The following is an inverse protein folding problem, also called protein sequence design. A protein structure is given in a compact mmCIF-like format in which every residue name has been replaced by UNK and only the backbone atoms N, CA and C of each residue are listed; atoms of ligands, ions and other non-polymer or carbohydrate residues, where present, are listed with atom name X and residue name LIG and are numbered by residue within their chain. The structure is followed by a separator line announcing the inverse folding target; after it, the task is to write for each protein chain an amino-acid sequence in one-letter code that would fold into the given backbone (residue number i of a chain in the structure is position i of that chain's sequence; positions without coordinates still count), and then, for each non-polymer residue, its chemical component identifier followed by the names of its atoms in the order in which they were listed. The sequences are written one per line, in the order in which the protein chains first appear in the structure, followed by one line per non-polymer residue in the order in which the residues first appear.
data_IF_152986802441
#
_entry.id   IF_152986802441
#
_cell.length_a   1.000
_cell.length_b   1.000
_cell.length_c   1.000
_cell.angle_alpha   90.00
_cell.angle_beta   90.00
_cell.angle_gamma   90.00
#
_symmetry.space_group_name_H-M   'P 1'
#
loop_
_entity.id
_entity.type
_entity.pdbx_description
1 polymer ?
#
# COMPACT_ATOMS: atom_id res chain seq x y z
N UNK A 1 30.78 42.05 29.22
CA UNK A 1 29.94 42.01 29.39
C UNK A 1 28.90 42.56 28.17
N UNK A 2 29.00 43.31 27.63
CA UNK A 2 28.41 43.69 26.45
C UNK A 2 28.22 42.40 25.11
N UNK A 3 29.44 41.56 25.43
CA UNK A 3 29.12 40.72 24.27
C UNK A 3 28.69 39.72 24.41
N UNK A 4 28.40 39.06 25.50
CA UNK A 4 28.22 38.02 26.21
C UNK A 4 26.38 37.84 26.45
N UNK A 5 26.23 39.17 26.78
CA UNK A 5 24.39 39.58 26.17
C UNK A 5 24.03 39.34 25.28
N UNK A 6 24.75 40.44 24.61
CA UNK A 6 24.30 39.79 22.74
C UNK A 6 24.19 38.23 22.12
N UNK A 7 25.19 37.71 22.55
CA UNK A 7 25.28 36.21 22.57
C UNK A 7 24.27 35.34 23.11
N UNK A 8 23.65 35.69 24.25
CA UNK A 8 23.13 34.75 25.01
C UNK A 8 21.21 35.90 24.88
N UNK A 9 21.04 36.52 24.36
CA UNK A 9 19.67 37.50 23.31
C UNK A 9 19.72 36.72 21.86
N UNK A 10 21.08 36.76 21.33
CA UNK A 10 20.70 35.95 19.88
C UNK A 10 20.42 34.11 20.41
N UNK A 11 21.04 33.98 20.87
CA UNK A 11 20.26 32.12 21.38
C UNK A 11 19.22 32.09 22.03
N UNK A 12 18.56 33.26 22.49
CA UNK A 12 17.21 33.55 22.99
C UNK A 12 16.25 33.75 21.59
N UNK A 13 16.75 34.20 20.52
CA UNK A 13 15.50 34.70 19.50
C UNK A 13 16.36 33.84 18.22
N UNK A 14 17.06 33.25 18.33
CA UNK A 14 17.38 31.66 17.75
C UNK A 14 16.16 30.81 17.23
N UNK A 15 14.62 31.14 17.33
CA UNK A 15 13.47 30.31 16.61
C UNK A 15 13.16 29.14 17.93
N UNK A 16 12.50 30.09 18.69
CA UNK A 16 11.14 29.36 19.40
C UNK A 16 9.79 29.56 18.64
N UNK A 17 9.91 28.40 17.74
CA UNK A 17 8.53 28.54 17.32
C UNK A 17 7.53 28.18 18.21
N UNK A 18 6.99 29.41 18.83
CA UNK A 18 6.15 28.79 19.53
C UNK A 18 5.02 27.90 18.74
N UNK A 19 4.39 26.95 19.75
CA UNK A 19 3.59 25.90 19.17
C UNK A 19 2.33 26.69 19.28
N UNK A 20 0.84 27.06 18.52
CA UNK A 20 -0.09 27.77 17.87
C UNK A 20 -0.47 27.04 19.72
N UNK A 21 -1.47 27.97 20.13
CA UNK A 21 -2.62 27.52 21.25
C UNK A 21 -3.96 27.00 21.07
N UNK A 22 -3.92 25.51 21.55
CA UNK A 22 -5.08 24.81 21.02
C UNK A 22 -6.40 25.85 20.90
N UNK A 23 -7.49 25.33 19.57
CA UNK A 23 -8.21 26.73 19.34
C UNK A 23 -9.00 26.70 20.78
N UNK A 24 -9.93 27.71 20.47
CA UNK A 24 -10.96 28.14 21.67
C UNK A 24 -12.22 27.14 21.45
N UNK A 25 -13.02 26.89 20.62
CA UNK A 25 -14.03 26.36 20.49
C UNK A 25 -13.74 24.93 20.05
N UNK A 26 -13.35 23.77 20.29
CA UNK A 26 -13.68 22.63 20.31
C UNK A 26 -14.31 21.43 19.84
N UNK A 27 -14.95 20.80 18.53
CA UNK A 27 -15.88 20.13 18.41
C UNK A 27 -15.34 18.32 18.28
N UNK A 28 -16.05 17.37 18.30
CA UNK A 28 -15.66 15.97 17.83
C UNK A 28 -14.91 15.76 18.73
N UNK A 29 -14.59 15.79 20.06
CA UNK A 29 -13.70 15.63 21.13
C UNK A 29 -13.48 13.97 21.13
N UNK A 30 -12.75 13.45 21.06
CA UNK A 30 -12.30 11.87 21.67
C UNK A 30 -10.52 12.10 22.26
N UNK A 31 -10.75 11.00 23.24
CA UNK A 31 -9.99 10.80 24.04
C UNK A 31 -9.24 9.19 24.12
N UNK A 32 -8.15 8.93 23.83
CA UNK A 32 -7.23 8.01 23.91
C UNK A 32 -6.32 7.65 24.93
N UNK A 33 -6.11 6.21 25.05
CA UNK A 33 -5.27 6.37 26.15
C UNK A 33 -4.77 4.79 25.80
N UNK A 34 -2.60 5.09 25.35
CA UNK A 34 -2.31 3.79 25.15
C UNK A 34 -0.57 3.96 25.65
N UNK A 35 -0.42 2.89 25.84
CA UNK A 35 1.16 2.28 26.46
C UNK A 35 2.28 2.60 25.14
N UNK A 36 3.16 3.27 25.31
CA UNK A 36 4.30 3.22 24.28
C UNK A 36 5.26 3.04 24.70
N UNK A 37 6.17 2.25 24.92
CA UNK A 37 7.14 1.53 25.31
C UNK A 37 6.86 1.56 27.10
N UNK A 38 6.32 0.75 27.14
CA UNK A 38 5.44 1.19 29.05
C UNK A 38 5.10 2.55 29.40
N UNK A 39 5.29 3.59 28.85
CA UNK A 39 5.20 5.02 29.79
C UNK A 39 3.41 5.11 28.90
N UNK A 40 2.58 5.24 29.49
CA UNK A 40 0.98 5.95 29.58
C UNK A 40 1.27 7.78 28.76
N UNK A 41 0.32 6.97 27.80
CA UNK A 41 -0.27 8.73 26.67
C UNK A 41 -1.77 8.68 26.79
N UNK A 42 -1.96 9.89 27.29
CA UNK A 42 -3.19 10.48 27.08
C UNK A 42 -3.28 10.97 25.37
N UNK A 43 -3.89 10.78 24.41
CA UNK A 43 -4.09 11.50 23.67
C UNK A 43 -5.78 12.15 23.28
N UNK A 44 -6.18 13.83 22.98
CA UNK A 44 -7.20 13.96 22.43
C UNK A 44 -7.33 14.86 21.18
N UNK A 45 -7.85 13.91 20.75
CA UNK A 45 -8.05 14.73 18.48
C UNK A 45 -9.39 15.49 19.02
N UNK A 46 -9.55 16.29 18.02
CA UNK A 46 -10.82 17.48 18.16
C UNK A 46 -10.73 18.25 17.13
N UNK A 47 -12.16 18.88 16.15
CA UNK A 47 -11.92 19.51 15.35
C UNK A 47 -12.08 21.26 15.96
N UNK A 48 -11.67 21.98 15.18
CA UNK A 48 -11.76 23.55 15.35
C UNK A 48 -12.90 24.25 14.63
N UNK A 49 -13.86 24.98 15.37
CA UNK A 49 -14.68 25.85 14.92
C UNK A 49 -14.57 27.48 14.61
N UNK A 50 -13.29 27.46 14.10
CA UNK A 50 -12.69 28.76 13.94
C UNK A 50 -13.08 28.75 12.57
N UNK A 51 -14.23 29.54 11.89
CA UNK A 51 -14.67 30.00 10.62
C UNK A 51 -14.13 31.71 10.84
N UNK A 52 -13.61 31.64 9.58
CA UNK A 52 -13.42 32.95 9.09
C UNK A 52 -14.24 32.86 8.00
N UNK A 53 -14.85 34.27 8.52
CA UNK A 53 -16.48 34.43 7.85
C UNK A 53 -16.30 35.24 6.44
N UNK A 54 -14.93 35.57 6.23
CA UNK A 54 -15.02 36.71 4.58
C UNK A 54 -14.51 35.58 3.74
N UNK A 55 -14.53 34.39 3.43
CA UNK A 55 -13.95 33.71 2.64
C UNK A 55 -14.62 32.64 1.75
N UNK A 56 -15.48 33.56 0.78
CA UNK A 56 -15.80 32.39 -0.46
C UNK A 56 -15.14 31.58 -1.42
N UNK A 57 -15.72 29.99 -1.33
CA UNK A 57 -15.26 28.99 -1.98
C UNK A 57 -13.68 28.79 -1.79
N UNK A 58 -13.40 27.89 -0.56
CA UNK A 58 -12.67 27.11 -1.14
C UNK A 58 -12.91 25.78 0.13
N UNK A 59 -12.76 24.47 -0.57
CA UNK A 59 -13.29 23.15 0.57
C UNK A 59 -11.92 22.83 1.70
N UNK A 60 -12.31 23.75 2.69
CA UNK A 60 -11.28 23.51 3.67
C UNK A 60 -11.96 22.55 4.73
N UNK A 61 -11.83 21.41 4.36
CA UNK A 61 -11.99 20.45 5.70
C UNK A 61 -11.49 20.61 6.77
N UNK A 62 -12.59 20.86 7.70
CA UNK A 62 -12.32 21.08 9.57
C UNK A 62 -11.00 20.86 9.99
N UNK A 63 -9.54 21.19 10.02
CA UNK A 63 -8.24 20.97 10.84
C UNK A 63 -8.83 20.04 12.36
N UNK A 64 -8.41 18.78 11.91
CA UNK A 64 -8.46 17.99 13.40
C UNK A 64 -6.86 18.48 13.86
N UNK A 65 -7.27 18.81 15.45
CA UNK A 65 -5.75 18.71 16.17
C UNK A 65 -6.08 17.06 17.09
N UNK A 66 -4.61 16.60 17.12
CA UNK A 66 -4.47 15.66 18.02
C UNK A 66 -3.36 16.64 19.40
N UNK A 67 -3.98 16.54 20.71
CA UNK A 67 -3.37 16.63 22.36
C UNK A 67 -2.51 15.86 22.62
N UNK A 68 -1.49 15.56 23.01
CA UNK A 68 -0.73 14.47 23.36
C UNK A 68 -0.37 14.93 25.07
N UNK A 69 -0.90 14.21 25.95
CA UNK A 69 -0.23 14.18 27.22
C UNK A 69 0.24 12.75 27.72
N UNK A 70 1.82 13.27 28.33
CA UNK A 70 3.11 12.40 29.12
C UNK A 70 3.53 13.15 29.84
N UNK A 71 4.03 12.37 30.74
CA UNK A 71 4.87 12.65 31.81
C UNK A 71 6.42 13.01 30.79
N UNK A 72 6.80 14.41 31.00
CA UNK A 72 7.98 15.23 30.35
C UNK A 72 8.17 15.13 29.10
N UNK A 73 6.83 15.20 28.31
CA UNK A 73 6.38 15.89 27.34
C UNK A 73 6.88 17.13 27.37
N UNK A 74 7.88 17.65 26.74
CA UNK A 74 8.31 18.87 26.81
C UNK A 74 6.99 20.16 26.14
N UNK A 75 6.71 20.61 27.21
CA UNK A 75 5.09 21.47 26.87
C UNK A 75 5.57 22.94 26.11
N UNK A 76 6.72 23.32 25.67
CA UNK A 76 7.19 24.27 24.80
C UNK A 76 6.29 23.90 23.20
N UNK A 77 6.89 23.12 22.65
CA UNK A 77 6.34 22.62 21.04
C UNK A 77 5.39 21.51 20.45
N UNK A 78 4.62 20.73 21.56
CA UNK A 78 4.15 19.32 20.50
C UNK A 78 3.08 19.14 20.92
N UNK A 79 2.45 19.84 20.91
CA UNK A 79 0.99 19.59 22.10
C UNK A 79 -0.08 19.49 20.50
N UNK A 80 0.20 19.73 19.52
CA UNK A 80 -1.17 20.03 18.55
C UNK A 80 -0.66 19.82 17.65
N UNK A 81 -0.84 18.60 17.02
CA UNK A 81 -0.65 18.72 15.77
C UNK A 81 -2.04 18.73 14.21
N UNK A 82 -1.41 19.73 14.31
CA UNK A 82 -2.99 20.72 13.16
C UNK A 82 -2.76 19.65 12.04
N UNK A 83 -3.71 19.04 11.20
CA UNK A 83 -3.86 18.74 9.61
C UNK A 83 -4.58 19.42 9.35
N UNK A 84 -3.69 20.15 8.36
CA UNK A 84 -4.31 20.34 6.82
C UNK A 84 -4.82 20.45 6.26
N UNK A 85 -5.55 20.63 4.83
CA UNK A 85 -5.99 20.34 3.63
C UNK A 85 -7.57 19.20 3.49
N UNK A 86 -7.55 19.21 2.10
CA UNK A 86 -8.43 18.52 1.78
C UNK A 86 -8.48 16.78 2.08
N UNK A 87 -7.76 16.67 2.80
CA UNK A 87 -7.09 15.02 3.59
C UNK A 87 -7.46 14.90 5.07
N UNK A 88 -8.56 14.74 5.21
CA UNK A 88 -9.30 13.97 6.63
C UNK A 88 -8.06 13.03 7.46
N UNK A 89 -7.40 12.98 7.93
CA UNK A 89 -6.69 12.61 8.77
C UNK A 89 -7.47 12.12 10.27
N UNK A 90 -7.25 11.45 11.09
CA UNK A 90 -7.88 11.60 12.62
C UNK A 90 -6.82 10.36 12.85
N UNK A 91 -6.56 10.19 14.44
CA UNK A 91 -6.01 9.59 15.31
C UNK A 91 -6.93 8.56 16.26
N UNK A 92 -6.29 7.02 16.07
CA UNK A 92 -7.08 6.31 16.27
C UNK A 92 -5.95 5.11 16.76
N UNK A 93 -6.50 3.52 16.89
CA UNK A 93 -6.06 2.68 16.97
C UNK A 93 -6.01 1.90 15.38
N UNK A 94 -5.15 1.41 15.07
CA UNK A 94 -5.43 -0.24 14.33
C UNK A 94 -5.36 -1.19 14.49
N UNK A 95 -7.15 -1.00 14.22
CA UNK A 95 -7.90 -2.11 14.55
C UNK A 95 -7.39 -2.99 15.67
N UNK A 96 -8.04 -3.98 16.14
CA UNK A 96 -7.68 -5.25 17.06
C UNK A 96 -6.34 -5.26 18.03
N UNK A 97 -5.46 -4.17 17.38
CA UNK A 97 -4.08 -4.33 17.48
C UNK A 97 -3.32 -3.50 18.72
N UNK A 98 -4.58 -2.28 19.03
CA UNK A 98 -4.34 -1.40 20.10
C UNK A 98 -3.23 -0.73 20.00
N UNK A 99 -2.22 -0.33 18.68
CA UNK A 99 -1.06 -0.10 18.51
C UNK A 99 -2.16 1.46 17.57
N UNK A 100 -1.43 2.78 18.66
CA UNK A 100 -1.87 3.82 18.07
C UNK A 100 -1.44 4.60 16.44
N UNK A 101 -1.79 4.80 15.76
CA UNK A 101 -1.56 5.29 14.12
C UNK A 101 -2.53 6.69 14.24
N UNK A 102 -1.67 7.44 13.26
CA UNK A 102 -2.66 8.00 12.72
C UNK A 102 -3.23 7.79 11.54
N UNK A 103 -4.67 7.88 11.31
CA UNK A 103 -5.19 7.30 10.18
C UNK A 103 -5.71 8.12 9.11
N UNK A 104 -5.70 8.03 7.84
CA UNK A 104 -6.38 8.91 6.64
C UNK A 104 -7.39 7.94 5.42
N UNK A 105 -7.68 8.41 5.09
CA UNK A 105 -8.63 7.59 3.97
C UNK A 105 -9.08 9.07 2.92
N UNK A 106 -9.07 8.10 1.77
CA UNK A 106 -9.81 8.85 0.78
C UNK A 106 -10.37 8.33 0.02
N UNK A 107 -11.81 8.60 -0.26
CA UNK A 107 -12.56 8.06 -1.37
C UNK A 107 -12.66 8.58 -2.77
N UNK A 108 -13.44 7.93 -3.71
CA UNK A 108 -13.30 8.56 -4.85
C UNK A 108 -14.19 7.57 -5.79
N UNK A 109 -14.76 7.69 -6.92
CA UNK A 109 -15.07 7.02 -7.64
C UNK A 109 -15.17 5.30 -8.08
N UNK A 110 -13.77 5.35 -7.74
CA UNK A 110 -12.87 4.01 -8.37
C UNK A 110 -12.39 3.02 -7.26
N UNK A 111 -12.03 4.03 -6.49
CA UNK A 111 -11.19 3.24 -4.76
C UNK A 111 -11.40 4.12 -3.73
N UNK A 112 -11.38 3.52 -2.58
CA UNK A 112 -10.63 3.97 -1.49
C UNK A 112 -9.67 3.72 -1.04
N UNK A 113 -9.06 4.61 -0.78
CA UNK A 113 -7.27 4.41 0.00
C UNK A 113 -7.58 4.63 1.56
N UNK A 114 -7.08 3.22 1.98
CA UNK A 114 -6.89 4.03 4.10
C UNK A 114 -5.38 3.83 3.72
N UNK A 115 -5.03 4.66 4.94
CA UNK A 115 -3.06 4.54 5.47
C UNK A 115 -3.29 4.65 6.91
N UNK A 116 -2.17 3.69 7.52
CA UNK A 116 -2.39 3.72 8.65
C UNK A 116 -0.27 4.38 9.29
N UNK A 117 -0.32 5.43 9.61
CA UNK A 117 1.07 5.40 10.33
C UNK A 117 1.54 5.59 11.97
N UNK A 118 1.63 4.44 12.07
CA UNK A 118 2.40 4.09 13.19
C UNK A 118 2.86 5.07 14.16
N UNK A 119 2.90 5.44 15.17
CA UNK A 119 3.35 6.44 16.02
C UNK A 119 4.33 5.99 16.66
N UNK A 120 5.32 6.57 16.86
CA UNK A 120 6.75 6.22 17.64
C UNK A 120 6.60 7.63 18.60
N UNK A 121 6.78 7.36 19.95
CA UNK A 121 7.07 8.06 20.48
C UNK A 121 8.69 8.07 20.92
N UNK A 122 9.48 8.98 20.66
CA UNK A 122 11.15 8.95 21.53
C UNK A 122 11.47 10.87 21.74
N UNK A 123 11.98 10.84 22.57
CA UNK A 123 12.95 12.13 22.79
C UNK A 123 11.83 12.82 22.87
N UNK A 124 10.86 12.94 23.37
CA UNK A 124 9.21 14.17 23.24
C UNK A 124 9.42 14.51 21.98
N UNK A 125 9.24 13.50 21.22
CA UNK A 125 8.77 13.79 19.72
C UNK A 125 7.75 12.99 18.91
N UNK A 126 6.70 12.90 18.21
CA UNK A 126 5.88 12.05 17.89
C UNK A 126 7.07 11.95 16.25
N UNK A 127 7.52 10.51 15.89
CA UNK A 127 7.93 10.20 15.16
C UNK A 127 7.15 9.20 14.17
N UNK A 128 7.62 9.02 12.44
CA UNK A 128 6.98 8.66 11.68
C UNK A 128 7.93 7.53 10.98
N UNK A 129 8.26 6.36 10.61
CA UNK A 129 9.27 5.48 9.81
C UNK A 129 8.94 4.97 8.50
N UNK A 130 7.53 4.83 8.76
CA UNK A 130 6.68 3.83 7.85
C UNK A 130 5.57 4.20 7.74
N UNK A 131 4.54 3.95 6.48
CA UNK A 131 3.07 4.16 6.33
C UNK A 131 2.44 2.87 5.68
N UNK A 132 1.29 2.59 6.05
CA UNK A 132 0.64 1.68 5.43
C UNK A 132 -0.42 1.64 4.79
N UNK A 133 -0.61 1.51 3.48
CA UNK A 133 -2.10 1.70 2.53
C UNK A 133 -2.23 0.40 2.53
N UNK A 134 -3.55 0.52 2.31
CA UNK A 134 -4.82 -0.29 1.84
C UNK A 134 -6.01 0.15 1.12
N UNK A 135 -5.54 -0.39 -0.81
CA UNK A 135 -6.46 0.40 -1.41
C UNK A 135 -6.93 -0.62 -2.46
N UNK A 136 -8.63 -0.07 -1.97
CA UNK A 136 -10.09 -1.06 -2.07
C UNK A 136 -10.45 -0.08 -3.43
N UNK A 137 -10.51 -1.04 -4.52
CA UNK A 137 -11.41 -1.02 -5.65
C UNK A 137 -12.26 -1.35 -6.12
N UNK A 138 -13.72 -0.85 -6.76
CA UNK A 138 -14.43 -1.07 -7.26
C UNK A 138 -14.74 -2.62 -7.82
N UNK A 139 -13.85 -3.00 -8.03
CA UNK A 139 -13.44 -4.31 -8.30
C UNK A 139 -13.42 -5.13 -7.01
N UNK A 140 -13.64 -5.16 -6.20
CA UNK A 140 -13.04 -5.70 -4.66
C UNK A 140 -12.19 -5.45 -3.84
N UNK A 141 -10.92 -5.64 -5.06
CA UNK A 141 -9.61 -5.49 -5.42
C UNK A 141 -9.23 -5.07 -4.13
N UNK A 142 -7.93 -5.24 -3.04
CA UNK A 142 -7.31 -4.98 -1.91
C UNK A 142 -5.88 -4.59 -2.47
N UNK A 143 -5.47 -4.02 -2.36
CA UNK A 143 -3.89 -4.01 -2.54
C UNK A 143 -3.36 -2.78 -1.35
N UNK A 144 -2.39 -3.92 -0.50
CA UNK A 144 -1.76 -3.88 0.43
C UNK A 144 0.12 -2.95 0.47
N UNK A 145 0.80 -2.33 0.36
CA UNK A 145 1.95 -1.36 0.10
C UNK A 145 1.69 -0.51 1.15
N UNK A 146 3.32 -0.64 1.90
CA UNK A 146 4.17 0.31 2.55
C UNK A 146 5.06 1.00 2.31
N UNK A 147 4.94 2.17 2.43
CA UNK A 147 6.24 3.48 2.42
C UNK A 147 6.85 3.26 3.62
N UNK A 148 8.13 2.83 3.29
CA UNK A 148 9.09 3.20 4.70
C UNK A 148 10.81 3.71 4.31
N UNK A 149 10.97 4.44 5.03
CA UNK A 149 11.99 5.17 5.04
C UNK A 149 12.60 5.87 6.73
N UNK A 150 13.20 6.94 6.42
CA UNK A 150 14.08 7.27 7.76
C UNK A 150 13.30 8.10 8.90
N UNK A 151 13.39 7.97 9.75
CA UNK A 151 12.20 7.91 11.33
C UNK A 151 12.65 10.03 10.88
N UNK A 152 11.52 10.05 10.74
CA UNK A 152 10.61 11.87 10.27
C UNK A 152 10.32 12.23 11.32
N UNK A 153 10.09 13.38 11.82
CA UNK A 153 9.51 13.91 12.90
C UNK A 153 8.06 14.39 12.27
N UNK A 154 7.16 14.18 13.13
CA UNK A 154 5.80 14.95 12.53
C UNK A 154 5.54 16.64 12.65
N UNK A 155 6.23 17.00 11.83
CA UNK A 155 6.11 18.80 11.86
C UNK A 155 4.89 19.21 12.46
N UNK A 156 4.72 20.24 13.50
CA UNK A 156 3.22 21.15 13.33
C UNK A 156 3.12 21.72 11.84
N UNK A 157 1.94 20.98 11.09
CA UNK A 157 1.05 21.67 9.93
C UNK A 157 -0.01 22.47 10.22
N UNK A 158 -0.58 22.92 11.21
CA UNK A 158 -1.24 24.23 11.17
C UNK A 158 -1.99 24.94 9.81
N UNK A 159 -2.94 24.25 8.86
CA UNK A 159 -3.71 25.01 8.02
C UNK A 159 -2.69 25.49 6.78
N UNK A 160 -1.71 24.76 6.46
CA UNK A 160 -0.48 24.51 5.57
C UNK A 160 -0.58 23.46 4.64
N UNK A 161 -0.92 23.53 3.42
CA UNK A 161 -0.77 22.44 2.10
C UNK A 161 0.43 22.27 2.21
N UNK A 162 1.00 21.37 1.98
CA UNK A 162 2.25 20.68 1.92
C UNK A 162 3.04 20.30 2.79
N UNK A 163 2.42 21.15 4.27
CA UNK A 163 3.39 21.15 5.47
C UNK A 163 3.04 20.08 6.39
N UNK A 164 3.82 19.60 7.44
CA UNK A 164 3.49 18.43 8.37
C UNK A 164 3.00 17.11 7.82
N UNK A 165 1.60 17.10 8.44
CA UNK A 165 1.06 15.50 7.80
C UNK A 165 1.13 15.13 5.87
N UNK A 166 0.89 16.24 5.58
CA UNK A 166 0.72 15.98 4.00
C UNK A 166 1.76 15.35 3.47
N UNK A 167 3.16 16.18 3.94
CA UNK A 167 4.64 15.45 3.56
C UNK A 167 5.09 14.07 3.97
N UNK A 168 3.97 13.15 4.53
CA UNK A 168 4.31 12.29 4.60
C UNK A 168 3.50 11.60 3.73
N UNK A 169 2.37 12.06 3.48
CA UNK A 169 1.25 11.37 2.45
C UNK A 169 1.82 10.69 0.90
N UNK A 170 1.96 10.07 0.80
CA UNK A 170 2.71 10.05 -1.24
C UNK A 170 2.02 8.64 -1.71
N UNK A 171 1.33 9.60 -2.91
CA UNK A 171 0.71 9.31 -3.98
C UNK A 171 1.37 7.91 -4.81
N UNK A 172 0.54 6.65 -4.33
CA UNK A 172 1.32 5.57 -5.47
C UNK A 172 0.14 4.68 -5.94
N UNK A 173 -0.20 4.66 -7.81
CA UNK A 173 -0.32 4.64 -9.15
C UNK A 173 -0.48 3.15 -8.89
N UNK A 174 -1.75 2.11 -8.51
CA UNK A 174 -1.64 0.80 -8.31
C UNK A 174 -2.87 0.40 -9.22
N UNK A 175 -3.08 1.27 -10.50
CA UNK A 175 -3.84 1.00 -11.70
C UNK A 175 -4.28 0.14 -12.35
N UNK A 176 -3.03 -0.49 -12.72
CA UNK A 176 -2.69 -1.48 -13.79
C UNK A 176 -2.89 -2.38 -12.80
N UNK A 177 -2.42 -3.22 -12.35
CA UNK A 177 -2.49 -4.50 -11.41
C UNK A 177 -4.32 -4.30 -11.09
N UNK A 178 -4.70 -3.83 -10.66
CA UNK A 178 -6.20 -3.47 -10.84
C UNK A 178 -6.75 -3.87 -11.84
N UNK A 179 -6.61 -3.47 -13.67
CA UNK A 179 -6.88 -3.85 -14.50
C UNK A 179 -6.64 -5.26 -14.97
N UNK A 180 -5.43 -5.97 -14.79
CA UNK A 180 -4.69 -7.10 -14.53
C UNK A 180 -5.78 -8.57 -14.02
N UNK A 181 -6.46 -7.75 -13.62
CA UNK A 181 -6.85 -8.30 -12.50
C UNK A 181 -8.92 -9.06 -12.29
N UNK A 182 -9.28 -8.08 -12.91
CA UNK A 182 -10.52 -7.72 -13.40
C UNK A 182 -11.32 -8.96 -13.76
N UNK A 183 -12.32 -10.23 -13.34
CA UNK A 183 -12.95 -11.19 -13.61
C UNK A 183 -14.05 -11.33 -13.38
N UNK A 184 -14.96 -11.39 -15.11
CA UNK A 184 -16.40 -10.90 -15.42
C UNK A 184 -17.43 -12.41 -14.22
N UNK A 185 -17.92 -11.44 -13.68
CA UNK A 185 -18.63 -11.77 -12.06
C UNK A 185 -19.79 -13.06 -12.81
N UNK A 186 -20.44 -12.85 -13.74
CA UNK A 186 -21.40 -14.59 -13.90
C UNK A 186 -20.38 -15.22 -14.74
N UNK A 187 -19.45 -16.15 -14.55
CA UNK A 187 -18.65 -17.07 -15.04
C UNK A 187 -18.82 -18.45 -14.18
N UNK A 188 -19.68 -19.18 -14.11
CA UNK A 188 -19.90 -20.29 -14.13
C UNK A 188 -18.54 -21.34 -14.02
N UNK A 189 -17.69 -21.15 -15.35
CA UNK A 189 -16.83 -22.07 -15.61
C UNK A 189 -15.31 -21.91 -14.48
N UNK A 190 -15.72 -20.48 -13.79
CA UNK A 190 -14.17 -19.88 -12.64
C UNK A 190 -15.12 -19.69 -11.34
N UNK A 191 -16.13 -20.40 -11.22
CA UNK A 191 -16.92 -20.17 -9.75
C UNK A 191 -16.58 -20.94 -8.86
N UNK A 192 -15.63 -21.81 -9.05
CA UNK A 192 -15.28 -23.31 -7.96
C UNK A 192 -13.42 -23.42 -8.37
N UNK A 193 -13.22 -22.80 -9.35
CA UNK A 193 -11.81 -22.84 -9.89
C UNK A 193 -10.71 -21.68 -9.25
N UNK A 194 -9.57 -22.25 -8.58
CA UNK A 194 -8.17 -21.67 -7.96
C UNK A 194 -7.51 -20.44 -9.45
N UNK A 195 -7.03 -19.27 -8.71
CA UNK A 195 -6.54 -18.76 -9.87
C UNK A 195 -5.59 -18.12 -9.03
N UNK A 196 -4.54 -17.32 -9.92
CA UNK A 196 -3.49 -16.63 -9.41
C UNK A 196 -2.96 -14.98 -10.13
N UNK A 197 -3.31 -14.07 -9.43
CA UNK A 197 -2.78 -12.88 -9.60
C UNK A 197 -1.59 -12.72 -9.89
N UNK A 198 -0.47 -11.86 -10.67
CA UNK A 198 0.72 -11.81 -10.64
C UNK A 198 0.43 -10.46 -9.64
N UNK A 199 1.60 -10.24 -8.78
CA UNK A 199 1.43 -8.79 -8.40
C UNK A 199 3.03 -7.78 -8.20
N UNK A 200 3.93 -8.50 -8.42
CA UNK A 200 5.11 -8.22 -8.40
C UNK A 200 6.32 -9.12 -8.41
N UNK A 201 7.69 -8.83 -8.37
CA UNK A 201 8.60 -9.69 -8.48
C UNK A 201 9.91 -8.95 -8.02
N UNK A 202 10.90 -9.20 -7.49
CA UNK A 202 11.96 -9.28 -7.14
C UNK A 202 12.95 -9.85 -7.11
N UNK A 203 14.00 -9.48 -8.02
CA UNK A 203 14.62 -10.39 -9.21
C UNK A 203 14.11 -11.90 -9.23
N UNK A 204 14.88 -13.44 -9.33
CA UNK A 204 14.04 -14.51 -9.32
C UNK A 204 13.29 -15.31 -8.06
N UNK A 205 11.75 -13.95 -7.64
CA UNK A 205 11.19 -14.33 -6.81
C UNK A 205 9.81 -13.47 -7.33
N UNK A 206 8.71 -14.20 -7.35
CA UNK A 206 7.52 -13.54 -7.91
C UNK A 206 6.32 -13.74 -7.12
N UNK A 207 5.75 -12.94 -6.67
CA UNK A 207 4.59 -12.66 -5.65
C UNK A 207 3.40 -12.73 -6.62
N UNK A 208 2.14 -13.54 -5.90
CA UNK A 208 0.95 -13.77 -6.46
C UNK A 208 -0.23 -13.66 -5.39
N UNK A 209 -1.59 -13.22 -5.48
CA UNK A 209 -2.51 -13.45 -5.02
C UNK A 209 -3.24 -14.79 -5.34
N UNK A 210 -3.47 -15.73 -4.06
CA UNK A 210 -3.99 -16.70 -4.56
C UNK A 210 -5.39 -16.65 -4.28
N UNK A 211 -6.71 -16.98 -4.90
CA UNK A 211 -7.98 -17.11 -4.76
C UNK A 211 -8.32 -18.50 -4.72
N UNK A 212 -8.73 -18.73 -4.27
CA UNK A 212 -9.63 -20.57 -4.40
C UNK A 212 -10.51 -20.32 -5.57
N UNK A 213 -11.48 -19.22 -6.00
CA UNK A 213 -12.88 -18.96 -6.07
C UNK A 213 -13.14 -17.80 -6.68
N UNK A 214 -13.72 -17.27 -7.82
CA UNK A 214 -14.40 -16.42 -7.80
C UNK A 214 -15.26 -15.48 -6.70
N UNK A 215 -15.81 -16.30 -6.20
CA UNK A 215 -16.72 -15.95 -4.77
C UNK A 215 -15.47 -15.11 -3.70
N UNK A 216 -14.32 -15.75 -3.58
CA UNK A 216 -13.10 -15.84 -2.87
C UNK A 216 -12.50 -14.04 -3.40
N UNK A 217 -12.72 -13.94 -4.41
CA UNK A 217 -12.14 -12.62 -5.57
C UNK A 217 -12.95 -11.52 -5.14
N UNK A 218 -14.34 -11.65 -5.17
CA UNK A 218 -15.54 -10.38 -4.74
C UNK A 218 -15.06 -10.65 -3.42
N UNK A 219 -14.96 -11.54 -2.75
CA UNK A 219 -14.47 -11.29 -1.12
C UNK A 219 -13.34 -10.63 -0.60
N UNK A 220 -12.51 -10.42 -1.42
CA UNK A 220 -11.17 -10.61 -1.30
C UNK A 220 -10.09 -11.16 -0.46
N UNK A 221 -10.87 -12.42 -0.51
CA UNK A 221 -10.45 -13.50 0.23
C UNK A 221 -8.89 -14.51 -0.25
N UNK A 222 -8.04 -13.77 -0.28
CA UNK A 222 -6.55 -14.52 -0.31
C UNK A 222 -5.66 -14.99 -0.02
N UNK A 223 -4.90 -16.09 -0.58
CA UNK A 223 -3.71 -16.10 0.29
C UNK A 223 -2.14 -15.52 -0.55
N UNK A 224 -1.26 -15.04 0.01
CA UNK A 224 -0.11 -14.34 -0.59
C UNK A 224 0.87 -15.58 -0.71
N UNK A 225 1.67 -15.51 -1.97
CA UNK A 225 2.04 -16.91 -2.17
C UNK A 225 3.78 -15.97 -2.86
N UNK A 226 4.85 -16.51 -2.23
CA UNK A 226 5.94 -16.26 -3.08
C UNK A 226 6.31 -17.73 -3.99
N UNK A 227 7.43 -17.48 -5.04
CA UNK A 227 7.69 -18.13 -6.16
C UNK A 227 8.79 -18.04 -6.65
N UNK A 228 9.98 -19.01 -6.68
CA UNK A 228 10.60 -18.86 -8.08
C UNK A 228 10.85 -19.97 -8.79
N UNK A 229 11.61 -20.41 -9.83
CA UNK A 229 11.46 -21.10 -10.34
C UNK A 229 11.17 -22.55 -10.31
N UNK A 230 11.29 -23.05 -8.65
CA UNK A 230 10.91 -24.71 -8.80
C UNK A 230 10.51 -24.64 -7.59
N UNK A 231 9.29 -23.52 -6.53
CA UNK A 231 9.49 -23.79 -5.22
C UNK A 231 8.37 -22.30 -5.29
N UNK A 232 7.51 -22.66 -4.07
CA UNK A 232 6.37 -21.94 -3.77
C UNK A 232 6.42 -22.02 -2.19
N UNK A 233 6.02 -20.45 -1.61
CA UNK A 233 5.67 -20.45 0.12
C UNK A 233 4.65 -19.35 -0.04
N UNK A 234 3.75 -20.37 0.94
CA UNK A 234 2.48 -19.61 1.35
C UNK A 234 2.45 -18.96 2.71
N UNK A 235 1.91 -17.23 2.29
CA UNK A 235 1.84 -16.68 3.90
C UNK A 235 0.32 -17.45 4.58
N UNK A 236 0.60 -17.44 5.92
CA UNK A 236 -0.70 -17.33 6.53
C UNK A 236 -1.76 -16.37 6.59
N UNK A 237 -2.80 -17.05 6.25
CA UNK A 237 -3.90 -16.13 6.14
C UNK A 237 -4.55 -15.06 7.62
N UNK A 238 -3.76 -15.09 8.24
CA UNK A 238 -3.76 -13.99 9.70
C UNK A 238 -2.80 -13.03 9.54
N UNK A 239 -2.03 -13.12 8.88
CA UNK A 239 -0.64 -11.84 8.57
C UNK A 239 -1.88 -11.20 7.43
N UNK A 240 -0.81 -9.96 7.81
CA UNK A 240 -1.33 -8.59 6.70
C UNK A 240 -0.18 -8.41 6.74
N UNK A 241 -0.11 -8.54 5.14
CA UNK A 241 1.06 -8.56 4.52
C UNK A 241 1.04 -7.31 3.05
N UNK A 242 1.94 -6.52 3.78
CA UNK A 242 2.25 -4.98 2.72
C UNK A 242 3.39 -5.37 1.59
N UNK A 243 3.10 -4.56 0.44
CA UNK A 243 4.23 -4.71 -0.16
C UNK A 243 5.26 -3.43 0.18
N UNK A 244 6.58 -3.57 0.81
CA UNK A 244 7.54 -2.54 1.11
C UNK A 244 8.22 -1.81 -0.40
N UNK A 245 8.08 -0.54 -0.52
CA UNK A 245 8.22 0.39 -1.47
C UNK A 245 9.22 1.28 -0.97
N UNK A 246 10.19 1.64 -2.25
CA UNK A 246 10.95 2.59 -2.44
C UNK A 246 10.47 4.68 -2.46
N UNK A 247 9.94 3.98 -4.08
CA UNK A 247 9.84 5.51 -4.77
C UNK A 247 8.47 5.48 -5.37
N UNK A 248 8.09 6.34 -5.94
CA UNK A 248 7.06 6.72 -6.99
C UNK A 248 6.80 6.20 -8.16
N UNK A 249 8.58 6.01 -8.62
CA UNK A 249 8.53 5.62 -10.11
C UNK A 249 8.35 3.88 -10.21
N UNK A 250 6.99 3.03 -10.44
CA UNK A 250 6.97 1.93 -11.09
C UNK A 250 7.30 0.91 -10.90
N UNK A 251 7.05 -0.45 -10.86
CA UNK A 251 7.07 -1.50 -10.00
C UNK A 251 8.37 -2.00 -9.83
N UNK A 252 9.64 -1.30 -10.05
CA UNK A 252 10.91 -1.62 -9.49
C UNK A 252 11.41 -1.13 -8.00
N UNK A 253 10.47 -0.29 -7.54
CA UNK A 253 10.67 0.03 -6.45
C UNK A 253 10.30 -0.94 -5.20
N UNK A 254 9.96 -2.15 -5.37
CA UNK A 254 9.26 -3.24 -4.44
C UNK A 254 10.53 -4.01 -3.43
N UNK A 255 10.50 -3.89 -2.84
CA UNK A 255 12.48 -4.55 -2.09
C UNK A 255 11.85 -5.45 -1.24
N UNK A 256 10.95 -5.58 -0.75
CA UNK A 256 10.59 -6.81 0.24
C UNK A 256 8.80 -6.47 0.90
N UNK A 257 8.62 -7.46 1.43
CA UNK A 257 7.51 -7.94 2.55
C UNK A 257 7.23 -7.24 3.79
N UNK A 258 6.84 -6.50 4.23
CA UNK A 258 6.20 -5.94 5.91
C UNK A 258 4.99 -6.89 6.00
N UNK A 259 5.19 -7.23 7.19
CA UNK A 259 4.50 -8.30 8.05
C UNK A 259 4.06 -8.16 9.43
N UNK A 260 2.60 -7.89 9.33
CA UNK A 260 2.07 -7.17 10.48
C UNK A 260 1.43 -8.33 11.52
N UNK A 261 1.76 -8.50 12.27
CA UNK A 261 1.17 -10.00 12.85
C UNK A 261 0.05 -9.27 13.58
N UNK A 262 -1.02 -10.91 14.33
CA UNK A 262 -2.06 -10.09 15.09
C UNK A 262 -1.97 -9.79 16.44
N UNK A 263 -0.65 -9.35 17.08
CA UNK A 263 -0.31 -8.08 17.65
C UNK A 263 0.25 -6.59 17.57
N UNK A 264 0.26 -6.62 15.93
CA UNK A 264 0.71 -5.22 15.59
C UNK A 264 2.44 -5.20 15.37
N UNK A 265 3.11 -6.36 15.79
CA UNK A 265 4.58 -6.10 15.97
C UNK A 265 4.34 -6.20 14.23
N UNK A 266 5.31 -5.75 13.62
CA UNK A 266 5.63 -5.64 12.75
C UNK A 266 7.21 -5.93 12.01
N UNK A 267 7.68 -6.70 10.86
CA UNK A 267 8.94 -7.22 10.38
C UNK A 267 8.83 -7.31 9.10
N UNK A 268 10.08 -6.62 8.29
CA UNK A 268 10.77 -6.49 7.21
C UNK A 268 11.17 -7.61 6.93
N UNK A 269 10.83 -8.50 5.59
CA UNK A 269 11.59 -9.58 4.82
C UNK A 269 12.23 -8.16 3.71
N UNK A 270 13.18 -8.35 3.56
CA UNK A 270 14.06 -8.80 2.65
C UNK A 270 14.30 -9.65 1.31
N UNK A 271 14.79 -9.53 0.70
CA UNK A 271 15.19 -10.19 -0.54
C UNK A 271 15.68 -11.72 -0.06
N UNK A 272 16.69 -11.41 0.33
CA UNK A 272 17.52 -12.65 1.28
C UNK A 272 16.82 -13.14 2.34
N UNK A 273 15.55 -12.86 3.26
CA UNK A 273 14.73 -13.44 4.13
C UNK A 273 13.55 -13.86 3.65
N UNK A 274 13.18 -13.47 2.32
CA UNK A 274 12.73 -14.14 1.33
C UNK A 274 12.62 -15.10 0.93
N UNK A 275 13.79 -15.45 0.37
CA UNK A 275 14.51 -16.02 -0.48
C UNK A 275 15.01 -17.34 0.68
N UNK A 276 15.12 -16.98 1.92
CA UNK A 276 15.61 -17.78 2.83
C UNK A 276 14.40 -18.80 3.49
N UNK A 277 13.13 -18.16 3.19
CA UNK A 277 11.80 -18.44 3.65
C UNK A 277 11.19 -19.35 2.38
N UNK A 278 11.47 -18.95 0.99
CA UNK A 278 11.14 -19.89 -0.38
C UNK A 278 12.11 -21.36 0.20
N UNK A 279 13.33 -21.04 0.29
CA UNK A 279 14.27 -22.18 0.24
C UNK A 279 14.19 -23.48 1.29
N UNK A 280 13.33 -22.83 2.26
CA UNK A 280 12.95 -24.23 3.30
C UNK A 280 11.72 -24.46 2.82
N UNK A 281 10.95 -24.21 1.93
CA UNK A 281 9.52 -24.30 1.22
C UNK A 281 9.93 -25.68 1.07
N UNK A 282 9.00 -27.36 0.53
CA UNK A 282 9.01 -28.01 0.06
C UNK A 282 8.11 -28.19 -0.69
N UNK A 283 6.94 -27.28 -0.97
CA UNK A 283 5.82 -27.14 -2.03
C UNK A 283 6.54 -26.77 -3.41
N UNK A 284 6.38 -27.21 -4.34
CA UNK A 284 6.74 -27.35 -6.13
C UNK A 284 5.89 -26.14 -6.28
N UNK A 285 6.22 -24.98 -7.03
CA UNK A 285 5.65 -23.82 -7.91
C UNK A 285 4.75 -24.76 -8.90
N UNK A 286 3.43 -23.91 -8.77
CA UNK A 286 2.34 -24.34 -9.25
C UNK A 286 1.47 -23.17 -9.19
N UNK A 287 1.95 -22.09 -10.34
CA UNK A 287 1.07 -21.05 -10.60
C UNK A 287 0.15 -20.95 -11.90
N UNK A 288 -0.91 -20.57 -11.42
CA UNK A 288 -2.29 -20.99 -12.27
C UNK A 288 -3.10 -19.39 -13.03
N UNK A 289 -3.23 -18.99 -13.98
CA UNK A 289 -4.00 -17.68 -14.40
C UNK A 289 -4.79 -17.98 -15.95
N UNK A 290 -5.60 -17.40 -15.91
CA UNK A 290 -6.88 -17.22 -16.95
C UNK A 290 -6.45 -16.28 -17.85
N UNK A 291 -6.46 -16.74 -18.96
CA UNK A 291 -6.48 -15.25 -20.12
C UNK A 291 -7.55 -14.46 -19.88
N UNK A 292 -7.54 -13.02 -19.75
CA UNK A 292 -8.37 -12.33 -19.61
C UNK A 292 -8.95 -11.24 -20.98
N UNK A 293 -7.80 -11.32 -21.85
CA UNK A 293 -8.02 -10.30 -22.85
C UNK A 293 -9.19 -11.17 -24.06
N UNK A 294 -9.92 -10.56 -24.41
CA UNK A 294 -11.01 -10.11 -24.68
C UNK A 294 -11.02 -11.27 -26.42
N UNK A 295 -9.76 -10.54 -26.71
CA UNK A 295 -9.60 -11.03 -28.52
C UNK A 295 -8.77 -12.04 -28.16
N UNK A 296 -8.22 -12.90 -29.41
CA UNK A 296 -7.11 -13.82 -29.23
C UNK A 296 -6.04 -13.50 -28.93
N UNK A 297 -5.75 -13.46 -27.51
CA UNK A 297 -4.09 -14.59 -27.51
C UNK A 297 -3.14 -15.01 -28.20
N UNK A 298 -2.19 -14.53 -29.05
CA UNK A 298 -1.18 -14.85 -29.89
C UNK A 298 -0.11 -15.84 -28.75
N UNK A 299 0.25 -16.53 -29.69
CA UNK A 299 1.18 -17.86 -28.86
C UNK A 299 2.30 -17.21 -29.56
N UNK A 300 3.64 -17.27 -28.74
CA UNK A 300 4.71 -17.06 -29.66
C UNK A 300 5.86 -18.04 -29.11
N UNK A 301 7.12 -18.38 -29.78
CA UNK A 301 8.12 -19.39 -29.62
C UNK A 301 9.31 -18.84 -28.12
N UNK A 302 9.72 -17.84 -28.91
CA UNK A 302 10.44 -16.60 -27.93
C UNK A 302 9.27 -15.07 -27.32
N UNK A 303 10.11 -14.76 -26.64
CA UNK A 303 9.42 -13.49 -26.34
C UNK A 303 9.46 -12.34 -27.32
N UNK A 304 9.18 -12.47 -28.50
CA UNK A 304 9.66 -11.48 -29.53
C UNK A 304 8.04 -11.45 -30.40
N UNK A 305 7.95 -10.55 -30.76
CA UNK A 305 6.69 -10.20 -32.00
C UNK A 305 6.77 -11.04 -33.23
N UNK A 306 8.05 -10.79 -33.30
CA UNK A 306 8.34 -11.73 -35.09
C UNK A 306 8.54 -13.06 -35.00
N UNK A 307 8.25 -13.48 -33.43
CA UNK A 307 8.01 -15.39 -33.20
C UNK A 307 6.52 -15.69 -33.28
N UNK A 308 5.48 -14.87 -33.53
CA UNK A 308 4.28 -15.18 -33.55
C UNK A 308 4.07 -16.40 -33.93
N UNK A 309 3.15 -17.48 -33.61
CA UNK A 309 2.60 -18.92 -34.06
C UNK A 309 1.32 -18.98 -34.88
N UNK A 310 0.83 -19.47 -35.45
CA UNK A 310 -0.84 -19.66 -36.00
C UNK A 310 -1.72 -20.00 -34.42
N UNK A 311 -0.88 -20.35 -33.62
CA UNK A 311 -1.85 -20.62 -32.45
C UNK A 311 -2.30 -19.82 -31.16
N UNK A 312 -3.39 -19.19 -30.67
CA UNK A 312 -3.86 -18.71 -30.03
C UNK A 312 -4.77 -19.40 -28.82
N UNK A 313 -4.91 -18.65 -27.86
CA UNK A 313 -5.61 -18.79 -26.58
C UNK A 313 -6.38 -17.74 -27.02
N UNK A 314 -7.67 -18.21 -26.22
CA UNK A 314 -8.95 -17.09 -25.58
C UNK A 314 -9.13 -16.81 -24.42
N UNK A 315 -10.62 -15.91 -24.36
CA UNK A 315 -10.45 -15.26 -22.84
C UNK A 315 -11.28 -16.66 -22.44
N UNK A 316 -10.87 -16.53 -21.12
CA UNK A 316 -10.52 -17.45 -19.50
C UNK A 316 -10.18 -19.34 -20.15
N UNK A 317 -9.43 -19.41 -20.86
CA UNK A 317 -8.47 -20.70 -21.07
C UNK A 317 -7.26 -20.21 -20.02
N UNK A 318 -7.14 -22.03 -19.49
CA UNK A 318 -6.76 -21.83 -18.14
C UNK A 318 -5.12 -22.24 -18.55
N UNK A 319 -3.93 -21.71 -17.96
CA UNK A 319 -2.88 -21.92 -17.95
C UNK A 319 -1.52 -21.92 -17.05
N UNK A 320 -0.93 -22.67 -16.98
CA UNK A 320 0.22 -22.69 -16.04
C UNK A 320 1.13 -21.73 -16.61
N UNK A 321 1.51 -20.89 -15.39
CA UNK A 321 2.77 -19.84 -15.51
C UNK A 321 4.64 -20.42 -14.91
N UNK A 322 4.93 -20.64 -16.32
CA UNK A 322 6.40 -21.01 -16.20
C UNK A 322 7.39 -19.84 -15.60
N UNK A 323 7.09 -19.14 -16.06
CA UNK A 323 8.61 -18.08 -15.86
C UNK A 323 7.95 -16.72 -16.06
N UNK A 324 8.70 -15.68 -16.45
CA UNK A 324 8.17 -14.13 -16.12
C UNK A 324 8.90 -13.29 -16.67
N UNK A 325 9.33 -12.20 -17.66
CA UNK A 325 9.99 -11.39 -17.79
C UNK A 325 9.31 -10.00 -17.51
N UNK A 326 10.18 -9.39 -16.77
CA UNK A 326 9.90 -7.74 -16.92
C UNK A 326 10.74 -6.81 -17.89
N UNK A 327 9.73 -5.86 -18.00
CA UNK A 327 10.03 -4.40 -18.45
C UNK A 327 11.63 -4.14 -17.64
N UNK A 328 12.30 -3.30 -18.54
CA UNK A 328 13.28 -3.03 -17.20
C UNK A 328 13.19 -1.38 -17.24
N UNK A 329 11.84 -0.82 -17.75
CA UNK A 329 11.70 0.77 -17.56
C UNK A 329 11.16 1.08 -16.43
N UNK A 330 9.82 -0.10 -16.49
CA UNK A 330 8.68 -0.07 -15.27
C UNK A 330 8.51 -0.98 -14.57
N UNK A 331 9.07 -1.96 -14.61
CA UNK A 331 9.21 -3.45 -14.15
C UNK A 331 7.79 -4.53 -14.08
N UNK A 332 6.96 -3.71 -15.32
CA UNK A 332 5.36 -4.55 -15.65
C UNK A 332 6.39 -5.80 -16.03
N UNK A 333 5.20 -7.55 -16.59
CA UNK A 333 5.79 -7.96 -16.97
C UNK A 333 5.23 -8.24 -18.77
N UNK A 334 6.39 -8.07 -19.17
CA UNK A 334 6.07 -7.96 -20.77
C UNK A 334 5.51 -9.23 -21.30
N UNK A 335 6.49 -10.71 -20.69
CA UNK A 335 6.31 -11.89 -21.20
C UNK A 335 5.79 -12.45 -20.19
N UNK A 336 5.11 -13.54 -20.36
CA UNK A 336 4.94 -14.79 -19.69
C UNK A 336 5.13 -15.90 -20.00
N UNK A 337 6.01 -16.75 -19.99
CA UNK A 337 6.43 -18.60 -20.34
C UNK A 337 4.42 -19.50 -19.69
N UNK A 338 4.46 -19.71 -20.53
CA UNK A 338 3.32 -20.27 -19.75
C UNK A 338 3.35 -22.15 -20.54
N UNK A 339 1.79 -23.08 -19.81
CA UNK A 339 2.03 -23.95 -20.25
C UNK A 339 0.54 -24.31 -20.21
N UNK A 340 -0.09 -25.25 -21.50
CA UNK A 340 -1.59 -25.61 -21.37
C UNK A 340 -1.68 -26.64 -21.82
N UNK A 341 -2.86 -27.40 -22.19
CA UNK A 341 -2.85 -28.37 -22.85
C UNK A 341 -4.20 -28.55 -23.82
N UNK A 342 -3.56 -28.58 -24.69
CA UNK A 342 -4.31 -28.28 -26.25
C UNK A 342 -4.83 -30.08 -25.84
N UNK A 343 -6.34 -30.28 -26.57
CA UNK A 343 -6.79 -31.80 -27.31
C UNK A 343 -6.22 -32.04 -27.84
N UNK A 344 -5.78 -31.54 -29.54
CA UNK A 344 -5.17 -32.26 -30.62
C UNK A 344 -3.87 -32.38 -30.68
N UNK A 345 -3.12 -31.39 -29.29
CA UNK A 345 -1.43 -31.29 -29.42
C UNK A 345 -0.92 -31.79 -28.16
N UNK A 346 -1.90 -31.92 -27.46
CA UNK A 346 -1.53 -32.40 -25.86
C UNK A 346 -0.57 -30.95 -25.19
N UNK A 347 0.27 -31.12 -24.14
CA UNK A 347 1.02 -30.09 -23.81
C UNK A 347 1.97 -29.25 -24.61
N UNK A 348 1.74 -27.94 -24.50
CA UNK A 348 2.28 -26.81 -25.52
C UNK A 348 3.08 -26.23 -24.27
N UNK A 349 4.02 -25.50 -24.71
CA UNK A 349 4.98 -24.27 -24.04
C UNK A 349 5.02 -22.53 -24.67
N UNK A 350 4.85 -21.95 -24.58
CA UNK A 350 4.60 -20.85 -25.75
C UNK A 350 4.88 -19.91 -24.60
N UNK A 351 5.55 -18.55 -24.85
CA UNK A 351 5.36 -17.14 -24.59
C UNK A 351 3.57 -16.33 -25.21
N UNK A 352 3.17 -15.74 -23.94
CA UNK A 352 2.58 -14.60 -24.52
C UNK A 352 2.82 -13.02 -23.50
N UNK A 353 2.55 -12.32 -24.32
CA UNK A 353 2.44 -10.98 -24.04
C UNK A 353 1.49 -10.17 -22.84
N UNK A 354 2.13 -9.86 -21.78
CA UNK A 354 1.79 -9.41 -20.49
C UNK A 354 0.40 -8.96 -20.59
N UNK A 355 0.22 -8.09 -21.36
CA UNK A 355 -1.80 -7.74 -21.79
C UNK A 355 -1.95 -8.32 -22.02
N UNK A 356 -2.11 -10.31 -22.04
CA UNK A 356 -2.91 -11.01 -22.36
C UNK A 356 -3.72 -11.42 -21.00
N UNK A 357 -3.64 -11.15 -19.77
CA UNK A 357 -4.17 -11.32 -18.78
C UNK A 357 -4.79 -9.78 -18.34
N UNK A 358 -4.99 -8.83 -18.96
CA UNK A 358 -5.59 -7.75 -18.79
C UNK A 358 -7.28 -7.55 -20.10
N UNK A 359 -8.56 -6.98 -19.25
CA UNK A 359 -9.47 -7.03 -19.72
C UNK A 359 -9.31 -5.54 -20.68
N UNK A 360 -9.37 -5.58 -21.64
CA UNK A 360 -8.94 -4.47 -22.28
C UNK A 360 -10.29 -3.60 -22.17
N UNK A 361 -11.21 -2.49 -21.38
CA UNK A 361 -12.06 -1.74 -22.08
C UNK A 361 -11.86 -1.07 -23.47
N UNK A 362 -12.71 -0.56 -23.96
CA UNK A 362 -12.29 0.36 -24.66
C UNK A 362 -12.24 1.34 -23.95
N UNK A 363 -11.57 2.09 -23.90
CA UNK A 363 -11.32 3.83 -23.34
C UNK A 363 -12.40 4.52 -24.16
N UNK A 364 -13.47 4.32 -24.11
CA UNK A 364 -14.30 4.98 -25.05
C UNK A 364 -13.72 6.94 -24.79
N UNK A 365 -13.53 7.32 -25.59
CA UNK A 365 -12.97 8.76 -26.22
C UNK A 365 -14.30 9.67 -26.37
N UNK A 366 -15.34 9.77 -25.04
CA UNK A 366 -16.08 10.57 -24.99
C UNK A 366 -15.87 12.01 -23.49
#
# INVERSE_FOLDING_TARGET
MKKILLLLLLITISTVCHAKEPCINRTSIENYQFNINSQPYKFTSYLCQDKDEDEDDDVFLTPGILEIHGQNFNKTFKNVIGMAGYRSSMFTQWNDKHKPVFYYSIRTSEYLTEAHFPIIIKDNNVMINCIYFNKNFKNSMEFNYSYCGNLQIVEDGFGDVEVGFDKLIRDFYLELIYYFSDFAKNKESLQYKKFDVFIGKIDGISFYRRYSSIKDYELNKYTIIIVNKEKEYRFKPEDEVYQRIVDRSGSQTFIGLDIVDSKGNIKFYNKKALSALLNKSTIKRNITSYIQYDEKTKLYNKPSNRSATDMYLVQHDSVTILDEILNKSNGYVDWYKISYNSEKHGKIIKWIEGDSFFPMREISSD
#
